data_IF_196511638887
#
_entry.id   IF_196511638887
#
_cell.length_a   1.000
_cell.length_b   1.000
_cell.length_c   1.000
_cell.angle_alpha   90.00
_cell.angle_beta   90.00
_cell.angle_gamma   90.00
#
_symmetry.space_group_name_H-M   'P 1'
#
loop_
_entity.id
_entity.type
_entity.pdbx_description
1 polymer ?
#
# COMPACT_ATOMS: atom_id res chain seq x y z
N UNK A 1 -29.28 -9.68 -12.17
CA UNK A 1 -28.64 -10.55 -11.34
C UNK A 1 -27.20 -10.42 -11.90
N UNK A 2 -26.30 -9.96 -11.86
CA UNK A 2 -25.08 -10.05 -12.55
C UNK A 2 -23.94 -9.10 -11.75
N UNK A 3 -24.22 -8.90 -10.16
CA UNK A 3 -23.29 -8.44 -9.84
C UNK A 3 -23.25 -9.46 -8.28
N UNK A 4 -23.70 -11.04 -8.31
CA UNK A 4 -23.84 -11.69 -7.67
C UNK A 4 -22.51 -12.95 -7.86
N UNK A 5 -21.42 -12.48 -8.68
CA UNK A 5 -20.42 -12.73 -9.14
C UNK A 5 -18.89 -12.34 -8.28
N UNK A 6 -18.82 -11.11 -8.26
CA UNK A 6 -17.83 -10.76 -7.63
C UNK A 6 -17.74 -10.51 -6.11
N UNK A 7 -18.80 -10.47 -5.55
CA UNK A 7 -18.69 -10.41 -4.30
C UNK A 7 -19.70 -11.08 -3.34
N UNK A 8 -19.37 -12.15 -2.15
CA UNK A 8 -19.76 -12.82 -1.54
C UNK A 8 -19.83 -11.81 -0.30
N UNK A 9 -20.93 -11.66 0.31
CA UNK A 9 -21.94 -10.72 1.30
C UNK A 9 -22.35 -12.12 2.42
N UNK A 10 -21.61 -12.07 3.77
CA UNK A 10 -22.16 -12.35 4.89
C UNK A 10 -22.43 -11.39 5.99
N UNK A 11 -23.45 -12.14 6.64
CA UNK A 11 -23.77 -11.26 7.56
C UNK A 11 -24.91 -12.29 8.77
N UNK A 12 -24.78 -11.65 10.44
CA UNK A 12 -25.62 -12.27 11.09
C UNK A 12 -26.83 -11.54 11.14
N UNK A 13 -27.57 -12.44 10.49
CA UNK A 13 -29.31 -11.43 10.45
C UNK A 13 -29.77 -10.82 12.00
N UNK A 14 -29.62 -9.18 11.53
CA UNK A 14 -29.71 -8.54 12.59
C UNK A 14 -31.55 -8.86 13.51
N UNK A 15 -32.14 -9.33 14.27
CA UNK A 15 -33.44 -9.28 14.48
C UNK A 15 -34.15 -7.75 14.71
N UNK A 16 -34.91 -7.23 15.50
CA UNK A 16 -35.12 -6.00 15.58
C UNK A 16 -33.72 -5.07 15.97
N UNK A 17 -33.41 -4.07 15.52
CA UNK A 17 -32.34 -3.45 15.44
C UNK A 17 -33.08 -1.96 16.52
N UNK A 18 -32.37 -1.70 17.79
CA UNK A 18 -33.10 -0.84 18.30
C UNK A 18 -31.93 0.13 18.44
N UNK A 19 -32.52 1.55 18.45
CA UNK A 19 -31.32 2.38 18.61
C UNK A 19 -30.09 2.22 18.99
N UNK A 20 -28.71 2.49 18.68
CA UNK A 20 -27.42 1.91 19.17
C UNK A 20 -27.51 0.68 18.96
N UNK A 21 -28.23 -0.28 18.61
CA UNK A 21 -27.63 -1.39 17.83
C UNK A 21 -26.89 -1.23 16.61
N UNK A 22 -25.60 -1.96 16.62
CA UNK A 22 -25.06 -2.25 15.24
C UNK A 22 -25.14 -3.62 14.93
N UNK A 23 -24.60 -4.03 13.68
CA UNK A 23 -24.90 -5.41 12.96
C UNK A 23 -24.03 -5.03 11.49
N UNK A 24 -22.69 -5.91 12.02
CA UNK A 24 -21.89 -6.22 11.09
C UNK A 24 -21.84 -6.92 9.64
N UNK A 25 -21.50 -6.18 8.21
CA UNK A 25 -21.71 -7.30 7.45
C UNK A 25 -20.77 -7.07 6.49
N UNK A 26 -19.79 -8.22 6.73
CA UNK A 26 -18.48 -8.73 5.80
C UNK A 26 -19.30 -9.01 4.55
N UNK A 27 -18.44 -8.18 3.31
CA UNK A 27 -18.66 -8.11 2.07
C UNK A 27 -16.69 -8.18 1.48
N UNK A 28 -16.78 -9.67 0.69
CA UNK A 28 -15.57 -10.00 0.36
C UNK A 28 -15.75 -9.88 -1.21
N UNK A 29 -14.68 -8.83 -1.41
CA UNK A 29 -14.35 -9.01 -2.95
C UNK A 29 -13.62 -9.81 -3.78
N UNK A 30 -14.11 -10.87 -4.48
CA UNK A 30 -13.09 -11.62 -5.40
C UNK A 30 -13.74 -11.29 -6.99
N UNK A 31 -12.20 -10.63 -7.13
CA UNK A 31 -12.22 -10.03 -8.89
C UNK A 31 -11.92 -10.88 -9.73
N UNK A 32 -12.99 -11.46 -10.34
CA UNK A 32 -12.88 -12.21 -11.49
C UNK A 32 -12.61 -11.69 -13.03
N UNK A 33 -12.21 -10.37 -12.92
CA UNK A 33 -12.56 -9.72 -14.32
C UNK A 33 -11.44 -8.89 -14.25
N UNK A 34 -10.28 -8.01 -15.05
CA UNK A 34 -9.76 -6.96 -14.83
C UNK A 34 -10.43 -5.78 -15.44
N UNK A 35 -11.29 -5.29 -14.79
CA UNK A 35 -12.23 -3.82 -14.98
C UNK A 35 -12.70 -3.31 -13.01
N UNK A 36 -12.66 -1.74 -13.69
CA UNK A 36 -13.55 -1.13 -12.54
C UNK A 36 -14.46 -1.66 -12.22
N UNK A 37 -14.99 -1.98 -10.67
CA UNK A 37 -16.34 -2.32 -10.77
C UNK A 37 -17.09 -1.22 -9.63
N UNK A 38 -18.52 -0.35 -10.68
CA UNK A 38 -18.94 0.42 -9.78
C UNK A 38 -20.08 -0.32 -9.44
N UNK A 39 -20.75 -0.31 -8.42
CA UNK A 39 -22.41 -1.12 -8.03
C UNK A 39 -22.82 -0.48 -6.62
N UNK A 40 -23.71 -1.31 -6.37
CA UNK A 40 -24.23 -0.86 -4.68
C UNK A 40 -25.26 -2.44 -4.40
N UNK A 41 -24.60 -2.12 -2.71
CA UNK A 41 -25.57 -3.31 -2.29
C UNK A 41 -27.12 -2.74 -1.28
N UNK A 42 -28.03 -3.17 -2.24
CA UNK A 42 -29.35 -2.94 -1.54
C UNK A 42 -29.87 -3.61 -0.44
N UNK A 43 -29.83 -2.87 0.39
CA UNK A 43 -30.13 -3.06 2.16
C UNK A 43 -31.79 -2.63 2.62
N UNK A 44 -32.64 -3.86 2.99
CA UNK A 44 -33.72 -3.38 3.01
C UNK A 44 -33.99 -3.08 4.90
N UNK A 45 -34.16 -2.10 4.85
CA UNK A 45 -34.82 -1.27 6.24
C UNK A 45 -36.01 -1.19 5.98
N UNK A 46 -36.86 -1.25 7.99
CA UNK A 46 -38.15 -0.52 8.19
C UNK A 46 -38.51 0.74 7.48
N UNK A 47 -37.69 1.60 7.09
CA UNK A 47 -38.04 3.10 6.25
C UNK A 47 -38.07 2.94 5.16
N UNK A 48 -37.64 1.96 4.71
CA UNK A 48 -37.30 1.55 3.01
C UNK A 48 -36.23 1.06 2.60
N UNK A 49 -35.62 1.03 1.50
CA UNK A 49 -33.93 0.34 1.12
C UNK A 49 -33.39 1.65 1.04
N UNK A 50 -31.88 1.14 1.59
CA UNK A 50 -30.83 1.55 1.22
C UNK A 50 -29.87 1.23 0.15
N UNK A 51 -28.95 1.97 -0.61
CA UNK A 51 -28.25 1.78 -1.44
C UNK A 51 -26.67 1.73 -0.97
N UNK A 52 -25.99 1.26 -0.58
CA UNK A 52 -24.15 0.70 -0.08
C UNK A 52 -23.84 1.04 -1.29
N UNK A 53 -22.88 2.61 -1.45
CA UNK A 53 -22.07 1.89 -2.87
C UNK A 53 -20.71 1.43 -2.60
N UNK A 54 -20.31 0.50 -3.66
CA UNK A 54 -19.74 -0.64 -3.33
C UNK A 54 -18.42 0.12 -5.11
N UNK A 55 -17.03 0.58 -5.12
CA UNK A 55 -16.21 0.74 -5.83
C UNK A 55 -15.04 0.06 -5.23
N UNK A 56 -14.48 -0.83 -6.51
CA UNK A 56 -13.65 -1.37 -6.47
C UNK A 56 -12.86 -1.30 -7.77
N UNK A 57 -11.47 -0.41 -7.77
CA UNK A 57 -10.55 -0.36 -9.08
C UNK A 57 -9.76 -1.65 -9.32
N UNK A 58 -9.04 -1.59 -10.46
CA UNK A 58 -8.16 -2.48 -10.73
C UNK A 58 -6.79 -2.05 -10.28
N UNK A 59 -5.94 -2.99 -10.29
CA UNK A 59 -4.48 -2.89 -10.01
C UNK A 59 -4.08 -2.34 -10.89
N UNK A 60 -2.85 -0.95 -10.88
CA UNK A 60 -2.36 -0.30 -11.96
C UNK A 60 -1.22 0.23 -11.68
N UNK A 61 -0.46 0.27 -12.51
CA UNK A 61 0.99 0.77 -12.08
C UNK A 61 0.66 2.82 -12.36
N UNK A 62 1.16 2.89 -11.08
CA UNK A 62 1.36 4.66 -11.52
C UNK A 62 2.57 4.85 -10.92
N UNK A 63 3.57 5.31 -11.82
CA UNK A 63 4.95 5.23 -11.70
C UNK A 63 4.88 6.77 -11.73
N UNK A 64 5.88 7.36 -10.44
CA UNK A 64 6.14 8.73 -9.86
C UNK A 64 7.82 9.36 -9.75
N UNK A 65 8.57 10.10 -9.52
CA UNK A 65 9.14 10.70 -9.09
C UNK A 65 9.25 11.71 -8.45
N UNK A 66 10.14 11.23 -7.43
CA UNK A 66 10.29 12.35 -6.69
C UNK A 66 10.98 14.05 -7.01
N UNK A 67 12.28 13.93 -8.21
CA UNK A 67 12.21 15.09 -9.17
C UNK A 67 12.01 15.14 -10.29
N UNK A 68 11.39 15.81 -11.50
CA UNK A 68 11.45 15.70 -13.07
C UNK A 68 13.02 16.57 -13.56
N UNK A 69 13.73 16.89 -12.97
CA UNK A 69 14.72 17.88 -13.11
C UNK A 69 15.52 16.94 -12.54
N UNK A 70 16.92 16.93 -13.22
CA UNK A 70 18.45 16.56 -12.49
C UNK A 70 19.32 17.87 -12.83
N UNK A 71 19.65 18.59 -11.89
CA UNK A 71 20.35 19.34 -11.73
C UNK A 71 22.06 19.28 -10.88
N UNK A 72 22.95 19.30 -12.48
CA UNK A 72 24.14 19.33 -11.63
C UNK A 72 24.66 20.32 -11.11
N UNK A 73 24.54 22.05 -11.35
CA UNK A 73 24.74 22.43 -10.82
C UNK A 73 25.17 23.28 -11.98
N UNK A 74 25.85 24.91 -11.72
CA UNK A 74 25.85 26.20 -12.90
C UNK A 74 27.75 26.10 -13.04
N UNK A 75 28.08 25.87 -12.16
CA UNK A 75 29.45 25.44 -12.28
C UNK A 75 30.27 23.85 -12.67
N UNK A 76 29.47 22.75 -13.43
CA UNK A 76 30.49 21.59 -13.51
C UNK A 76 31.85 21.86 -13.78
N UNK A 77 32.72 21.57 -13.02
CA UNK A 77 34.32 21.30 -13.06
C UNK A 77 34.66 20.18 -13.61
N UNK A 78 35.60 20.24 -15.02
CA UNK A 78 36.06 19.18 -15.88
C UNK A 78 37.23 18.15 -14.49
N UNK A 79 36.80 17.13 -14.56
CA UNK A 79 37.11 16.27 -13.36
C UNK A 79 36.56 15.83 -12.39
N UNK A 80 35.24 16.50 -11.58
CA UNK A 80 34.87 16.25 -10.61
C UNK A 80 33.16 15.46 -11.00
N UNK A 81 33.52 14.48 -10.38
CA UNK A 81 31.76 13.17 -10.22
C UNK A 81 30.69 13.48 -9.52
N UNK A 82 29.81 13.92 -9.81
CA UNK A 82 28.34 14.12 -8.86
C UNK A 82 27.48 13.02 -8.81
N UNK A 83 26.74 12.39 -7.68
CA UNK A 83 25.55 11.50 -7.89
C UNK A 83 24.90 12.20 -7.36
N UNK A 84 23.66 11.98 -8.06
CA UNK A 84 22.13 12.32 -7.33
C UNK A 84 21.46 11.13 -7.64
N UNK A 85 20.93 11.04 -6.52
CA UNK A 85 19.81 9.84 -6.42
C UNK A 85 18.09 10.08 -6.73
N UNK A 86 17.87 9.23 -7.59
CA UNK A 86 16.23 9.96 -7.95
C UNK A 86 15.54 8.98 -7.63
N UNK A 87 13.93 8.86 -7.15
CA UNK A 87 13.47 7.66 -6.21
C UNK A 87 12.25 7.60 -7.18
N UNK A 88 11.97 6.31 -7.77
CA UNK A 88 11.40 5.79 -8.69
C UNK A 88 9.89 5.47 -7.87
N UNK A 89 9.02 5.59 -7.52
CA UNK A 89 7.67 5.25 -6.66
C UNK A 89 6.68 4.50 -7.62
N UNK A 90 6.41 3.57 -7.41
CA UNK A 90 4.71 2.71 -8.10
C UNK A 90 4.11 3.48 -7.27
N UNK A 91 3.02 4.09 -7.19
CA UNK A 91 1.61 4.46 -6.20
C UNK A 91 0.43 3.53 -6.71
N UNK A 92 0.50 2.87 -7.55
CA UNK A 92 -0.20 2.03 -7.74
C UNK A 92 -0.09 0.71 -7.42
N UNK A 93 -1.01 -0.41 -7.12
CA UNK A 93 -1.17 -1.70 -6.35
C UNK A 93 -0.70 -3.16 -7.64
N UNK A 94 -0.84 -2.56 -8.95
CA UNK A 94 0.21 -3.53 -9.69
C UNK A 94 2.00 -3.40 -9.67
N UNK A 95 2.46 -4.72 -9.50
CA UNK A 95 3.53 -5.20 -9.27
C UNK A 95 4.09 -5.00 -10.80
N UNK A 96 5.53 -4.41 -10.96
CA UNK A 96 6.32 -4.21 -11.92
C UNK A 96 8.02 -4.36 -12.05
N UNK A 97 7.88 -4.36 -13.23
CA UNK A 97 9.72 -4.11 -13.55
C UNK A 97 9.96 -2.68 -14.42
N UNK A 98 11.09 -2.19 -14.09
CA UNK A 98 11.35 -1.39 -14.82
C UNK A 98 12.66 -0.90 -15.86
N UNK A 99 12.96 -0.38 -16.79
CA UNK A 99 14.03 -0.60 -17.20
C UNK A 99 13.99 1.15 -17.73
N UNK A 100 15.81 1.38 -17.42
CA UNK A 100 16.13 2.58 -17.97
C UNK A 100 17.11 2.20 -19.59
N UNK A 101 16.50 3.57 -20.11
CA UNK A 101 17.28 3.57 -21.69
C UNK A 101 17.51 5.00 -21.86
N UNK A 102 18.97 5.08 -22.59
CA UNK A 102 19.77 6.41 -23.25
C UNK A 102 18.98 6.24 -24.01
N UNK A 103 18.13 7.66 -24.63
CA UNK A 103 17.26 8.12 -25.07
C UNK A 103 18.16 8.37 -26.50
N UNK A 104 19.68 8.65 -26.73
CA UNK A 104 20.12 8.75 -27.72
C UNK A 104 20.84 7.39 -28.33
N UNK A 105 20.51 6.49 -28.13
CA UNK A 105 21.35 5.02 -28.62
C UNK A 105 19.60 4.03 -28.54
N UNK A 106 19.00 4.09 -27.78
CA UNK A 106 17.67 3.43 -27.82
C UNK A 106 17.80 2.44 -26.61
N UNK A 107 19.51 2.25 -26.23
CA UNK A 107 19.99 1.01 -25.31
C UNK A 107 19.41 1.11 -23.77
N UNK A 108 18.99 -0.24 -23.26
CA UNK A 108 18.93 -0.55 -21.55
C UNK A 108 20.14 0.21 -21.29
N UNK A 109 20.37 0.94 -20.33
CA UNK A 109 21.00 1.12 -19.21
C UNK A 109 21.06 0.74 -17.83
N UNK A 110 19.85 0.40 -17.33
CA UNK A 110 19.85 -0.38 -16.21
C UNK A 110 18.28 -1.07 -15.88
N UNK A 111 18.18 -1.55 -15.33
CA UNK A 111 16.65 -2.00 -14.43
C UNK A 111 17.12 -2.74 -13.25
N UNK A 112 15.60 -2.86 -12.96
CA UNK A 112 15.42 -3.38 -11.54
C UNK A 112 16.34 -4.77 -11.33
N UNK A 113 16.46 -5.38 -12.10
CA UNK A 113 17.49 -6.81 -11.45
C UNK A 113 18.95 -6.34 -11.81
N UNK A 114 19.29 -5.31 -11.63
CA UNK A 114 20.68 -4.49 -11.61
C UNK A 114 20.65 -3.79 -10.47
N UNK A 115 20.55 -4.07 -9.52
CA UNK A 115 21.40 -3.07 -7.97
C UNK A 115 22.13 -3.70 -7.25
N UNK A 116 22.92 -4.45 -7.58
CA UNK A 116 24.35 -4.69 -7.04
C UNK A 116 25.96 -4.32 -7.86
N UNK A 117 26.23 -3.30 -7.96
CA UNK A 117 27.50 -3.72 -8.64
C UNK A 117 28.95 -4.43 -8.03
N UNK A 118 29.41 -4.91 -7.81
CA UNK A 118 30.30 -5.86 -7.40
C UNK A 118 31.43 -5.19 -7.26
N UNK A 119 31.77 -4.24 -5.74
CA UNK A 119 31.82 -3.32 -5.27
C UNK A 119 31.47 -1.78 -4.96
N UNK A 120 30.49 -1.82 -4.79
CA UNK A 120 29.89 -0.57 -4.47
C UNK A 120 28.35 -1.33 -3.56
N UNK A 121 29.09 -0.79 -1.92
CA UNK A 121 28.06 -1.69 -0.84
C UNK A 121 26.87 -0.45 -0.77
N UNK A 122 25.81 -0.84 -1.21
CA UNK A 122 24.25 0.13 -0.73
C UNK A 122 23.61 -0.49 -0.03
N UNK A 123 23.87 -0.12 1.74
CA UNK A 123 23.40 -0.77 2.37
C UNK A 123 22.11 -0.95 1.80
N UNK A 124 20.93 -2.07 1.58
CA UNK A 124 19.85 -1.56 1.82
C UNK A 124 19.56 -1.64 3.63
N UNK A 125 18.87 -0.57 3.65
CA UNK A 125 18.38 -0.49 4.93
C UNK A 125 16.49 -0.98 4.74
N UNK A 126 17.07 -2.65 4.85
CA UNK A 126 15.94 -3.09 5.82
C UNK A 126 14.77 -2.16 6.26
N UNK A 127 14.01 -1.27 6.02
CA UNK A 127 12.89 -0.86 6.94
C UNK A 127 12.11 -1.96 7.56
N UNK A 128 12.80 -3.01 8.61
CA UNK A 128 12.59 -3.55 9.46
C UNK A 128 11.76 -2.19 10.43
N UNK A 129 10.22 -1.75 10.38
CA UNK A 129 9.37 -1.52 11.17
C UNK A 129 9.80 -1.88 12.32
N UNK A 130 11.02 -1.04 12.93
CA UNK A 130 10.90 -1.22 14.72
C UNK A 130 9.44 -1.44 15.56
N UNK A 131 8.99 -2.33 15.83
CA UNK A 131 7.87 -2.31 16.81
C UNK A 131 9.09 -1.73 18.03
N UNK A 132 8.89 -0.11 19.16
CA UNK A 132 8.89 -0.35 20.39
C UNK A 132 8.11 -0.82 21.25
N UNK A 133 8.91 -2.53 21.50
CA UNK A 133 8.32 -3.47 22.26
C UNK A 133 9.46 -2.64 23.65
N UNK A 134 8.79 -1.87 24.81
CA UNK A 134 9.66 -1.63 26.08
C UNK A 134 9.23 -2.65 26.96
N UNK A 135 9.68 -3.79 26.71
CA UNK A 135 9.12 -4.66 27.93
C UNK A 135 10.23 -4.31 29.19
N UNK A 136 9.83 -5.06 30.08
CA UNK A 136 9.56 -5.17 31.71
C UNK A 136 11.09 -5.65 32.34
N UNK A 137 11.30 -5.09 33.34
CA UNK A 137 11.81 -5.84 34.30
C UNK A 137 11.81 -5.21 35.60
N UNK A 138 11.17 -5.77 36.81
CA UNK A 138 11.18 -7.31 37.44
C UNK A 138 11.87 -7.09 38.77
N UNK A 139 11.21 -7.55 39.64
CA UNK A 139 11.42 -7.33 41.06
C UNK A 139 10.65 -7.48 42.44
N UNK A 140 10.12 -8.66 42.53
CA UNK A 140 9.23 -9.14 44.11
C UNK A 140 9.82 -8.55 45.52
N UNK A 141 9.11 -8.48 47.03
CA UNK A 141 9.63 -9.10 47.82
C UNK A 141 8.56 -8.47 49.05
N UNK A 142 8.57 -9.11 49.79
CA UNK A 142 7.39 -9.15 50.78
C UNK A 142 7.35 -8.18 51.85
N UNK A 143 5.97 -7.74 52.82
CA UNK A 143 6.29 -7.64 54.06
C UNK A 143 5.51 -6.73 54.95
N UNK A 144 4.61 -7.15 55.68
CA UNK A 144 3.70 -6.72 56.97
C UNK A 144 4.07 -5.45 57.63
N UNK A 145 2.54 -5.11 58.25
CA UNK A 145 2.33 -4.28 59.45
C UNK A 145 1.48 -3.10 58.77
N UNK A 146 0.63 -3.10 60.05
CA UNK A 146 0.37 -2.27 60.99
C UNK A 146 -0.21 -0.71 60.91
N UNK A 147 -1.09 -0.53 61.10
CA UNK A 147 -2.01 -0.36 62.02
C UNK A 147 -3.75 0.07 61.51
#
# INVERSE_FOLDING_TARGET
DSGRAFFEISYEKPGRMSAGMTCAIDVCFRPAVNEDIITEIPVLCETGPIMVPLLCTTKKVVPSLDTNDVYFGDHVVIGEEKIIHLHIKNGGALHTHYELFDKRTGMVVGSDAQIVPPGFGFGVGDGAATAEDGGAEGGAEAGAGGE
#
